data_IF_175817173961
#
_entry.id   IF_175817173961
#
_cell.length_a   1.000
_cell.length_b   1.000
_cell.length_c   1.000
_cell.angle_alpha   90.00
_cell.angle_beta   90.00
_cell.angle_gamma   90.00
#
_symmetry.space_group_name_H-M   'P 1'
#
loop_
_entity.id
_entity.type
_entity.pdbx_description
1 polymer ?
#
# COMPACT_ATOMS: atom_id res chain seq x y z
N UNK A 1 -0.73 0.34 0.84
CA UNK A 1 0.01 -0.66 0.85
C UNK A 1 1.60 0.00 1.93
N UNK A 2 1.60 0.77 2.04
CA UNK A 2 2.53 1.69 3.10
C UNK A 2 2.22 0.87 4.89
N UNK A 3 0.73 1.12 4.66
CA UNK A 3 0.30 0.91 5.89
C UNK A 3 0.73 -0.79 6.21
N UNK A 4 0.21 -1.65 5.11
CA UNK A 4 0.26 -2.66 5.70
C UNK A 4 2.01 -3.23 5.78
N UNK A 5 2.86 -2.48 5.10
CA UNK A 5 4.82 -2.86 5.67
C UNK A 5 4.69 -2.02 6.91
N UNK A 6 3.61 -0.98 7.15
CA UNK A 6 4.29 -0.87 8.89
C UNK A 6 3.22 -1.85 10.09
N UNK A 7 2.68 -2.24 9.51
CA UNK A 7 1.57 -3.79 10.59
C UNK A 7 2.48 -4.90 10.30
N UNK A 8 2.32 -4.95 9.17
CA UNK A 8 3.47 -6.51 9.25
C UNK A 8 4.90 -6.76 8.88
N UNK A 9 5.49 -5.38 9.68
CA UNK A 9 7.03 -5.58 8.99
C UNK A 9 7.57 -6.16 7.35
N UNK A 10 6.99 -6.23 6.64
CA UNK A 10 7.48 -6.95 5.22
C UNK A 10 6.76 -6.03 4.42
N UNK A 11 7.28 -5.95 3.31
CA UNK A 11 6.87 -5.30 2.21
C UNK A 11 5.84 -6.08 1.69
N UNK A 12 4.71 -5.68 0.37
CA UNK A 12 3.51 -6.56 0.00
C UNK A 12 4.05 -7.25 -0.82
N UNK A 13 3.59 -8.45 -0.77
CA UNK A 13 4.24 -9.91 -1.53
C UNK A 13 5.77 -9.95 -1.68
N UNK A 14 5.95 -10.42 -0.47
CA UNK A 14 7.51 -10.14 -0.39
C UNK A 14 8.24 -11.64 -0.82
N UNK A 15 7.49 -12.56 -0.63
CA UNK A 15 7.69 -14.13 -0.29
C UNK A 15 7.61 -14.40 -1.75
N UNK A 16 6.82 -13.55 -3.20
CA UNK A 16 7.06 -14.33 -4.21
C UNK A 16 7.69 -13.85 -5.33
N UNK A 17 7.88 -14.20 -6.44
CA UNK A 17 8.26 -13.32 -7.78
C UNK A 17 7.38 -12.52 -7.90
N UNK A 18 8.49 -11.09 -7.99
CA UNK A 18 7.64 -9.54 -9.11
C UNK A 18 7.41 -10.05 -10.21
N UNK A 19 6.82 -11.39 -10.85
CA UNK A 19 6.84 -11.38 -12.39
C UNK A 19 5.20 -10.76 -13.02
N UNK A 20 5.19 -10.98 -14.54
CA UNK A 20 3.66 -10.39 -15.03
C UNK A 20 2.47 -11.55 -14.55
N UNK A 21 2.45 -12.66 -13.80
CA UNK A 21 1.53 -12.97 -13.25
C UNK A 21 1.08 -12.66 -12.03
N UNK A 22 1.80 -11.85 -11.19
CA UNK A 22 1.52 -11.43 -10.10
C UNK A 22 1.23 -9.93 -10.11
N UNK A 23 1.87 -8.95 -11.24
CA UNK A 23 1.18 -8.06 -11.77
C UNK A 23 -0.45 -8.19 -12.53
N UNK A 24 -0.41 -9.54 -13.22
CA UNK A 24 -2.33 -9.73 -13.48
C UNK A 24 -3.25 -10.12 -12.35
N UNK A 25 -2.50 -10.82 -11.67
CA UNK A 25 -3.36 -10.98 -10.47
C UNK A 25 -3.96 -9.95 -9.44
N UNK A 26 -2.70 -9.27 -9.23
CA UNK A 26 -2.84 -7.80 -8.79
C UNK A 26 -4.10 -6.82 -9.19
N UNK A 27 -3.87 -6.68 -10.57
CA UNK A 27 -4.94 -5.95 -11.35
C UNK A 27 -6.50 -7.11 -11.07
N UNK A 28 -6.64 -8.16 -10.89
CA UNK A 28 -7.69 -8.94 -10.84
C UNK A 28 -8.43 -8.76 -9.31
N UNK A 29 -7.81 -8.12 -8.32
CA UNK A 29 -7.89 -7.85 -7.01
C UNK A 29 -7.06 -8.52 -5.78
N UNK A 30 -5.95 -9.02 -6.31
CA UNK A 30 -4.84 -9.81 -5.50
C UNK A 30 -4.92 -9.19 -4.61
N UNK A 31 -5.23 -9.26 -3.21
CA UNK A 31 -4.50 -8.70 -2.36
C UNK A 31 -2.86 -9.16 -1.18
N UNK A 32 -2.31 -8.77 -0.68
CA UNK A 32 -1.28 -9.27 0.12
C UNK A 32 -1.76 -10.24 1.56
N UNK A 33 -1.16 -10.91 1.98
CA UNK A 33 -1.75 -11.43 2.86
C UNK A 33 -1.37 -11.02 4.25
N UNK A 34 -2.40 -10.91 5.31
CA UNK A 34 -1.92 -10.55 6.55
C UNK A 34 -1.98 -11.61 7.23
N UNK A 35 -0.21 -11.91 8.32
CA UNK A 35 -0.19 -12.85 8.77
C UNK A 35 -0.13 -12.30 10.51
N UNK A 36 -0.75 -11.56 11.10
CA UNK A 36 -0.78 -10.48 12.12
C UNK A 36 -2.22 -10.34 12.24
N UNK A 37 -2.62 -10.35 13.76
CA UNK A 37 -3.64 -9.28 14.30
C UNK A 37 -2.90 -8.03 13.85
N UNK A 38 -4.24 -6.81 12.99
CA UNK A 38 -3.77 -5.68 12.89
C UNK A 38 -5.89 -5.04 13.54
N UNK A 39 -5.37 -3.84 14.84
CA UNK A 39 -6.52 -3.29 15.03
C UNK A 39 -7.23 -3.11 14.40
N UNK A 40 -8.56 -3.69 14.51
CA UNK A 40 -10.13 -3.94 13.44
C UNK A 40 -10.35 -2.15 12.82
N UNK A 41 -10.47 -1.02 13.44
CA UNK A 41 -10.38 -0.18 12.51
C UNK A 41 -9.38 0.44 12.08
N UNK A 42 -8.21 -0.08 12.26
CA UNK A 42 -6.85 0.17 10.98
C UNK A 42 -6.66 -0.43 9.93
N UNK A 43 -7.45 -2.04 10.33
CA UNK A 43 -7.11 -3.09 9.03
C UNK A 43 -8.27 -2.52 8.14
N UNK A 44 -9.69 -2.04 9.06
CA UNK A 44 -10.63 -1.37 7.39
C UNK A 44 -10.39 -0.18 7.27
N UNK A 45 -9.60 0.95 7.76
CA UNK A 45 -9.00 1.87 7.10
C UNK A 45 -7.88 1.64 5.86
N UNK A 46 -7.38 0.44 5.83
CA UNK A 46 -6.40 -0.09 5.12
C UNK A 46 -6.78 -0.71 4.30
N UNK A 47 -7.74 -1.45 4.48
CA UNK A 47 -8.51 -2.09 3.52
C UNK A 47 -9.48 -1.16 2.22
N UNK A 48 -9.85 -0.02 2.95
CA UNK A 48 -10.64 0.97 1.88
C UNK A 48 -9.38 1.58 0.97
N UNK A 49 -8.14 1.42 1.50
CA UNK A 49 -6.97 2.24 0.94
C UNK A 49 -6.71 1.67 -0.22
N UNK A 50 -6.88 0.76 -0.14
CA UNK A 50 -6.41 -0.57 -1.64
C UNK A 50 -7.77 -1.06 -2.09
N UNK A 51 -9.06 -0.59 -1.88
CA UNK A 51 -10.33 -0.89 -2.96
C UNK A 51 -9.69 -1.45 -4.18
N UNK A 52 -10.98 -2.32 -4.86
CA UNK A 52 -10.23 -2.30 -6.11
C UNK A 52 -11.12 -1.30 -7.16
N UNK A 53 -12.13 -0.83 -6.37
CA UNK A 53 -12.78 0.11 -7.26
C UNK A 53 -12.75 1.54 -6.25
N UNK A 54 -11.67 2.53 -7.10
CA UNK A 54 -11.35 3.72 -6.87
C UNK A 54 -12.06 4.66 -5.84
N UNK A 55 -13.16 4.47 -6.22
CA UNK A 55 -14.36 5.69 -5.72
C UNK A 55 -14.33 4.87 -4.14
N UNK A 56 -14.64 3.62 -3.96
CA UNK A 56 -14.70 3.46 -2.13
C UNK A 56 -13.47 4.12 -1.58
N UNK A 57 -12.00 4.41 -2.18
CA UNK A 57 -10.93 5.11 -1.23
C UNK A 57 -10.91 6.09 -1.02
N UNK A 58 -10.30 6.29 0.63
CA UNK A 58 -10.91 7.38 0.95
C UNK A 58 -9.78 8.92 0.67
N UNK A 59 -10.23 9.55 0.46
CA UNK A 59 -9.93 10.91 0.52
C UNK A 59 -8.51 11.09 1.32
N UNK A 60 -7.47 11.75 0.84
CA UNK A 60 -6.16 12.23 1.41
C UNK A 60 -6.67 13.23 3.14
N UNK A 61 -7.60 13.63 2.98
CA UNK A 61 -7.76 14.82 3.87
C UNK A 61 -9.24 13.51 4.74
N UNK A 62 -9.61 12.94 4.30
CA UNK A 62 -10.38 12.05 5.55
C UNK A 62 -9.67 11.41 5.97
N UNK A 63 -8.93 10.80 5.85
CA UNK A 63 -7.23 9.76 6.13
C UNK A 63 -6.73 10.38 7.69
N UNK A 64 -6.10 11.93 7.06
CA UNK A 64 -5.75 12.95 7.75
C UNK A 64 -6.36 13.28 9.22
N UNK A 65 -7.63 12.93 9.17
CA UNK A 65 -9.17 13.53 10.20
C UNK A 65 -8.96 11.86 10.79
N UNK A 66 -9.52 10.89 9.95
CA UNK A 66 -8.94 9.79 11.12
C UNK A 66 -8.19 9.73 11.94
N UNK A 67 -6.72 9.68 11.31
CA UNK A 67 -5.62 9.77 12.06
C UNK A 67 -5.46 10.49 13.52
N UNK A 68 -5.67 12.08 13.05
CA UNK A 68 -6.14 12.98 14.22
C UNK A 68 -6.88 13.20 15.45
N UNK A 69 -8.16 12.03 14.75
CA UNK A 69 -8.94 11.67 16.01
C UNK A 69 -8.14 10.83 16.63
N UNK A 70 -7.52 9.35 16.15
CA UNK A 70 -6.79 8.80 16.82
C UNK A 70 -6.04 9.09 17.75
N UNK A 71 -4.72 10.13 17.54
CA UNK A 71 -4.05 10.45 18.19
C UNK A 71 -4.81 12.23 19.17
N UNK A 72 -5.61 12.61 18.79
CA UNK A 72 -6.11 13.51 19.54
C UNK A 72 -7.09 13.01 21.22
N UNK A 73 -8.24 12.00 20.81
CA UNK A 73 -8.99 11.69 21.48
C UNK A 73 -8.09 10.75 22.72
N UNK A 74 -7.79 11.03 23.20
CA UNK A 74 -6.58 10.36 24.52
C UNK A 74 -7.21 9.55 25.18
N UNK A 75 -8.51 9.05 24.77
CA UNK A 75 -9.18 8.22 25.31
C UNK A 75 -10.46 7.05 24.47
N UNK A 76 -9.77 6.86 22.99
CA UNK A 76 -10.62 6.10 22.00
C UNK A 76 -10.54 5.07 23.08
N UNK A 77 -11.28 4.41 23.37
CA UNK A 77 -11.20 3.31 24.41
C UNK A 77 -10.89 1.79 23.41
N UNK A 78 -11.72 2.13 22.27
CA UNK A 78 -11.88 1.10 20.84
C UNK A 78 -10.74 0.97 20.71
N UNK A 79 -9.58 2.08 20.08
CA UNK A 79 -8.68 2.11 19.20
C UNK A 79 -7.48 1.14 20.09
N UNK A 80 -7.36 1.90 21.55
CA UNK A 80 -6.80 1.49 22.78
C UNK A 80 -6.91 -0.47 22.77
N UNK A 81 -8.27 -0.55 23.28
CA UNK A 81 -8.68 -2.39 23.42
C UNK A 81 -8.24 -3.08 22.40
N UNK A 82 -8.83 -2.41 21.00
CA UNK A 82 -8.27 -3.37 19.60
C UNK A 82 -6.53 -3.35 19.73
N UNK A 83 -6.19 -2.26 19.81
CA UNK A 83 -4.11 -2.62 19.88
C UNK A 83 -3.95 -3.36 21.07
N UNK A 84 -4.24 -3.07 22.33
CA UNK A 84 -3.77 -4.58 23.35
C UNK A 84 -4.24 -5.60 22.85
N UNK A 85 -5.63 -6.09 22.84
CA UNK A 85 -6.17 -7.50 22.25
C UNK A 85 -5.34 -7.78 20.80
N UNK A 86 -4.88 -6.99 19.65
CA UNK A 86 -3.95 -7.69 18.60
C UNK A 86 -2.38 -7.82 19.03
N UNK A 87 -2.38 -6.88 20.16
CA UNK A 87 -1.04 -7.26 20.36
C UNK A 87 -0.83 -8.15 21.50
N UNK A 88 -1.42 -8.82 21.93
CA UNK A 88 -1.63 -9.92 23.23
C UNK A 88 -1.52 -11.23 22.09
N UNK A 89 -2.55 -11.02 20.97
CA UNK A 89 -2.45 -12.39 20.30
C UNK A 89 -1.31 -12.55 19.38
N UNK A 90 -0.76 -11.36 18.96
CA UNK A 90 0.68 -11.38 18.18
C UNK A 90 1.70 -12.13 18.97
N UNK A 91 1.81 -11.38 20.25
CA UNK A 91 2.38 -12.43 20.82
C UNK A 91 2.80 -13.71 21.03
N UNK A 92 1.21 -14.43 21.27
CA UNK A 92 1.05 -15.71 21.26
C UNK A 92 1.67 -16.07 19.48
N UNK A 93 1.45 -15.46 18.62
CA UNK A 93 1.31 -15.69 17.78
C UNK A 93 2.72 -16.09 16.68
N UNK A 94 4.02 -17.15 16.71
CA UNK A 94 4.98 -17.70 16.47
C UNK A 94 5.49 -17.39 14.96
N UNK A 95 4.33 -17.21 14.26
CA UNK A 95 3.99 -16.96 12.65
C UNK A 95 4.38 -15.15 12.51
N UNK A 96 4.37 -14.26 13.76
CA UNK A 96 4.14 -13.10 13.90
C UNK A 96 5.84 -12.52 13.74
N UNK A 97 6.50 -12.90 12.47
CA UNK A 97 7.65 -13.17 11.97
C UNK A 97 8.34 -11.52 11.99
N UNK A 98 9.41 -11.67 13.29
CA UNK A 98 10.11 -10.25 12.97
C UNK A 98 10.81 -10.26 11.27
N UNK A 99 10.90 -9.19 11.25
CA UNK A 99 11.66 -8.74 9.64
C UNK A 99 12.77 -9.50 9.37
N UNK A 100 12.80 -10.34 8.58
CA UNK A 100 14.24 -11.47 8.22
C UNK A 100 14.06 -11.13 6.25
N UNK A 101 14.89 -10.66 6.23
CA UNK A 101 15.68 -9.93 4.95
C UNK A 101 15.56 -11.09 3.66
N UNK A 102 16.03 -12.59 4.34
CA UNK A 102 16.06 -13.77 3.65
C UNK A 102 14.80 -14.42 3.49
N UNK A 103 13.75 -13.84 4.12
CA UNK A 103 12.62 -13.99 3.33
C UNK A 103 12.04 -13.52 2.01
N UNK A 104 12.67 -12.59 1.67
CA UNK A 104 12.08 -12.17 0.27
C UNK A 104 12.49 -12.80 -0.98
N UNK A 105 11.86 -12.59 -1.72
CA UNK A 105 12.12 -13.59 -2.91
C UNK A 105 13.26 -12.92 -3.59
N UNK A 106 13.96 -13.92 -4.29
CA UNK A 106 15.21 -12.90 -5.03
C UNK A 106 14.86 -11.92 -6.42
N UNK A 107 13.36 -12.73 -6.80
CA UNK A 107 12.74 -11.69 -8.03
C UNK A 107 11.63 -10.80 -7.23
N UNK A 108 11.63 -10.55 -6.25
CA UNK A 108 10.92 -9.15 -5.52
C UNK A 108 11.68 -8.13 -5.70
N UNK A 109 11.22 -7.28 -6.98
CA UNK A 109 11.60 -6.15 -6.48
C UNK A 109 10.63 -4.65 -6.54
N UNK A 110 11.00 -4.25 -5.57
CA UNK A 110 10.30 -2.32 -5.07
C UNK A 110 10.68 -1.19 -5.51
N UNK A 111 12.20 -1.56 -6.23
CA UNK A 111 12.71 -0.48 -7.13
C UNK A 111 11.72 -0.23 -8.58
N UNK A 112 11.57 0.95 -8.79
CA UNK A 112 11.16 1.50 -10.10
C UNK A 112 11.48 0.22 -11.62
N UNK A 113 10.37 -0.03 -12.17
CA UNK A 113 11.25 -0.82 -13.38
C UNK A 113 9.98 -0.85 -14.55
N UNK A 114 10.35 -0.72 -15.73
CA UNK A 114 9.47 -0.43 -17.18
C UNK A 114 8.81 -1.88 -16.77
N UNK A 115 7.89 -2.50 -17.31
CA UNK A 115 6.87 -3.15 -17.27
C UNK A 115 6.65 -3.81 -18.60
N UNK A 116 6.79 -4.28 -19.89
CA UNK A 116 7.32 -4.10 -21.56
C UNK A 116 5.66 -5.05 -21.62
N UNK A 117 4.94 -6.06 -20.52
CA UNK A 117 3.50 -6.88 -20.65
C UNK A 117 2.84 -6.01 -20.77
N UNK A 118 2.97 -4.94 -20.18
CA UNK A 118 1.58 -4.18 -19.73
C UNK A 118 1.65 -3.42 -21.49
N UNK A 119 0.42 -3.43 -22.40
CA UNK A 119 0.19 -3.03 -23.48
C UNK A 119 -0.81 -1.74 -22.67
N UNK A 120 -0.40 -0.83 -22.94
CA UNK A 120 -0.67 0.31 -23.07
C UNK A 120 -2.09 0.10 -23.71
N UNK A 121 -3.40 0.79 -22.77
CA UNK A 121 -4.79 0.87 -23.11
C UNK A 121 -4.55 2.13 -23.83
N UNK A 122 -5.02 2.46 -25.39
CA UNK A 122 -5.00 3.26 -25.86
C UNK A 122 -6.28 4.18 -24.72
N UNK A 123 -5.83 5.59 -24.38
CA UNK A 123 -6.33 6.46 -23.15
C UNK A 123 -7.27 7.13 -24.83
N UNK A 124 -8.36 7.03 -24.74
CA UNK A 124 -9.19 8.14 -25.21
C UNK A 124 -9.30 9.42 -24.16
N UNK A 125 -8.38 10.53 -24.59
CA UNK A 125 -7.50 11.66 -24.23
C UNK A 125 -9.38 12.51 -23.86
N UNK A 126 -9.68 12.21 -22.21
CA UNK A 126 -10.23 13.25 -22.06
C UNK A 126 -9.20 14.21 -21.38
N UNK A 127 -9.50 15.45 -22.10
CA UNK A 127 -8.45 16.60 -21.53
C UNK A 127 -8.58 16.69 -20.03
N UNK A 128 -8.13 16.35 -19.39
CA UNK A 128 -7.74 16.87 -18.06
C UNK A 128 -7.01 17.72 -17.82
N UNK A 129 -6.98 19.24 -17.30
CA UNK A 129 -6.13 20.03 -17.18
C UNK A 129 -5.16 19.30 -16.05
N UNK A 130 -3.99 18.85 -16.46
CA UNK A 130 -3.07 18.53 -15.90
C UNK A 130 -1.52 19.14 -15.57
N UNK A 131 -2.33 20.55 -15.56
CA UNK A 131 -1.31 21.68 -15.34
C UNK A 131 -0.29 21.24 -14.52
N UNK A 132 0.53 20.61 -14.73
CA UNK A 132 1.65 20.54 -13.47
C UNK A 132 2.59 22.03 -13.28
N UNK A 133 2.17 22.63 -12.29
CA UNK A 133 2.97 23.94 -12.15
C UNK A 133 4.13 23.91 -11.51
N UNK A 134 4.90 24.07 -12.54
CA UNK A 134 6.77 24.14 -11.69
C UNK A 134 7.83 23.06 -12.54
N UNK A 135 7.15 22.71 -13.87
CA UNK A 135 8.18 22.06 -14.46
C UNK A 135 8.51 22.46 -15.77
N UNK A 136 9.70 22.89 -15.31
CA UNK A 136 10.38 23.77 -16.93
C UNK A 136 11.55 22.27 -17.23
N UNK A 137 10.96 21.70 -18.27
CA UNK A 137 11.61 20.98 -19.04
C UNK A 137 12.60 22.06 -19.82
N UNK A 138 14.34 22.22 -19.69
CA UNK A 138 15.09 22.84 -20.48
C UNK A 138 15.17 22.11 -21.93
N UNK A 139 14.51 22.85 -23.03
CA UNK A 139 14.84 22.79 -24.29
C UNK A 139 16.45 21.72 -24.30
N UNK A 140 16.65 20.58 -24.82
CA UNK A 140 17.78 19.89 -24.91
C UNK A 140 18.64 21.13 -26.24
N UNK A 141 19.98 20.90 -25.67
CA UNK A 141 20.66 21.66 -26.29
C UNK A 141 20.96 20.86 -27.23
N UNK A 142 20.71 20.98 -28.45
CA UNK A 142 21.49 19.71 -29.85
C UNK A 142 22.68 19.97 -29.46
N UNK A 143 23.14 18.69 -29.48
CA UNK A 143 24.38 17.63 -29.60
C UNK A 143 24.81 18.32 -30.89
N UNK A 144 26.36 19.21 -30.36
CA UNK A 144 26.99 19.38 -31.69
C UNK A 144 28.68 18.36 -31.63
#
# INVERSE_FOLDING_TARGET
>A
MIMYEVFTSYPPFYNIPHDKNLVISICKGQKPEIMCEIPQLLKDLMEKCWDTDPSNRPKSIELKSHFRSYFNDSKDSEIIEQTEKANEANKLNKNFIQYNPKMTHPQAIYTSRHLPFLKSKKIETIEHDTKQWGLKIPEDKKAV
#
